data_IF_641285788398
#
_entry.id   IF_641285788398
#
_cell.length_a   1.000
_cell.length_b   1.000
_cell.length_c   1.000
_cell.angle_alpha   90.00
_cell.angle_beta   90.00
_cell.angle_gamma   90.00
#
_symmetry.space_group_name_H-M   'P 1'
#
loop_
_entity.id
_entity.type
_entity.pdbx_description
1 polymer ?
#
# COMPACT_ATOMS: atom_id res chain seq x y z
N UNK A 1 -18.65 -52.09 -63.33
CA UNK A 1 -17.80 -53.17 -62.14
C UNK A 1 -18.08 -51.60 -60.99
N UNK A 2 -19.07 -51.69 -60.58
CA UNK A 2 -18.96 -51.12 -59.03
C UNK A 2 -19.02 -49.84 -58.85
N UNK A 3 -19.74 -48.75 -58.12
CA UNK A 3 -21.26 -49.08 -57.56
C UNK A 3 -21.94 -47.41 -57.52
N UNK A 4 -22.85 -47.22 -58.22
CA UNK A 4 -24.06 -46.03 -57.91
C UNK A 4 -23.53 -45.44 -56.11
N UNK A 5 -23.77 -44.27 -55.55
CA UNK A 5 -24.93 -43.72 -54.68
C UNK A 5 -25.01 -41.87 -55.43
N UNK A 6 -25.99 -41.03 -55.33
CA UNK A 6 -26.55 -39.89 -55.29
C UNK A 6 -27.23 -39.34 -54.29
N UNK A 7 -26.95 -38.33 -53.05
CA UNK A 7 -27.63 -37.69 -52.64
C UNK A 7 -27.04 -36.57 -51.52
N UNK A 8 -27.46 -35.33 -51.90
CA UNK A 8 -28.17 -34.71 -51.51
C UNK A 8 -28.02 -34.15 -49.83
N UNK A 9 -27.27 -33.46 -49.08
CA UNK A 9 -28.39 -32.32 -48.30
C UNK A 9 -27.37 -31.32 -47.56
N UNK A 10 -27.73 -30.15 -47.23
CA UNK A 10 -27.49 -29.23 -46.71
C UNK A 10 -26.90 -28.67 -45.45
N UNK A 11 -26.16 -28.29 -44.70
CA UNK A 11 -26.41 -27.32 -43.59
C UNK A 11 -25.12 -26.76 -42.65
N UNK A 12 -25.44 -25.67 -42.55
CA UNK A 12 -24.56 -24.47 -41.68
C UNK A 12 -23.71 -25.15 -40.56
N UNK A 13 -23.04 -24.61 -40.39
CA UNK A 13 -21.93 -24.59 -38.65
C UNK A 13 -20.83 -24.42 -38.64
N UNK A 14 -20.13 -23.71 -37.98
CA UNK A 14 -20.04 -23.42 -36.81
C UNK A 14 -19.46 -21.98 -36.85
N UNK A 15 -19.77 -20.73 -36.05
CA UNK A 15 -18.76 -19.73 -35.31
C UNK A 15 -18.11 -20.29 -34.07
N UNK A 16 -16.86 -19.93 -34.11
CA UNK A 16 -15.96 -20.47 -33.09
C UNK A 16 -16.32 -19.44 -31.54
N UNK A 17 -17.07 -19.90 -30.62
CA UNK A 17 -16.78 -19.37 -29.47
C UNK A 17 -15.78 -18.62 -28.81
N UNK A 18 -16.36 -17.19 -28.77
CA UNK A 18 -14.66 -17.02 -28.19
C UNK A 18 -14.51 -17.32 -26.42
N UNK A 19 -13.87 -18.07 -26.23
CA UNK A 19 -14.17 -18.80 -25.00
C UNK A 19 -13.25 -17.39 -24.48
N UNK A 20 -14.31 -17.07 -23.09
CA UNK A 20 -13.51 -16.22 -22.29
C UNK A 20 -12.16 -16.86 -21.47
N UNK A 21 -11.19 -16.71 -22.13
CA UNK A 21 -9.83 -17.47 -21.50
C UNK A 21 -10.16 -16.18 -19.64
N UNK A 22 -10.57 -17.08 -18.90
CA UNK A 22 -10.00 -16.56 -17.81
C UNK A 22 -8.37 -16.40 -17.25
N UNK A 23 -7.74 -15.36 -17.54
CA UNK A 23 -6.76 -15.55 -17.18
C UNK A 23 -6.53 -15.59 -15.41
N UNK A 24 -5.83 -16.53 -15.11
CA UNK A 24 -5.06 -17.52 -13.92
C UNK A 24 -4.63 -16.49 -13.19
N UNK A 25 -4.82 -15.64 -12.79
CA UNK A 25 -3.91 -14.84 -11.57
C UNK A 25 -3.00 -16.14 -10.90
N UNK A 26 -1.88 -15.34 -11.62
CA UNK A 26 -0.66 -15.98 -10.49
C UNK A 26 -0.38 -15.69 -9.37
N UNK A 27 -1.18 -16.73 -8.40
CA UNK A 27 -1.34 -17.29 -7.13
C UNK A 27 -0.22 -17.18 -5.96
N UNK A 28 0.57 -16.66 -5.95
CA UNK A 28 1.94 -16.18 -5.12
C UNK A 28 1.25 -17.08 -3.87
N UNK A 29 2.19 -18.01 -3.32
CA UNK A 29 2.30 -19.43 -2.12
C UNK A 29 1.68 -17.94 -0.86
N UNK A 30 1.45 -18.92 0.40
CA UNK A 30 1.86 -18.65 1.27
C UNK A 30 2.88 -17.92 2.33
N UNK A 31 3.03 -17.42 2.87
CA UNK A 31 4.52 -17.67 4.08
C UNK A 31 4.43 -17.15 5.22
N UNK A 32 4.79 -17.59 6.22
CA UNK A 32 5.63 -16.86 7.51
C UNK A 32 6.38 -15.56 7.63
N UNK A 33 6.90 -15.03 6.39
CA UNK A 33 7.88 -14.56 6.40
C UNK A 33 7.47 -13.43 5.22
N UNK A 34 6.90 -12.14 5.82
CA UNK A 34 6.38 -11.07 4.47
C UNK A 34 7.75 -10.08 4.52
N UNK A 35 8.03 -9.30 3.14
CA UNK A 35 8.41 -8.41 3.15
C UNK A 35 7.65 -7.40 2.03
N UNK A 36 8.64 -6.10 2.30
CA UNK A 36 7.80 -4.94 1.33
C UNK A 36 8.36 -3.96 1.35
N UNK A 37 7.88 -2.82 0.40
CA UNK A 37 8.26 -1.40 0.51
C UNK A 37 6.46 -0.44 0.27
N UNK A 38 6.92 0.34 0.55
CA UNK A 38 5.37 1.48 0.43
C UNK A 38 5.63 2.27 -0.41
N UNK A 39 4.45 2.84 -1.08
CA UNK A 39 4.22 3.73 -1.89
C UNK A 39 3.49 5.12 -0.75
N UNK A 40 4.01 6.38 -1.37
CA UNK A 40 3.31 7.32 -0.08
C UNK A 40 2.68 8.00 -0.65
N UNK A 41 1.45 8.62 -0.46
CA UNK A 41 0.62 9.61 -0.60
C UNK A 41 0.54 10.68 0.08
N UNK A 42 0.78 12.22 -0.13
CA UNK A 42 1.12 13.21 0.22
C UNK A 42 -0.61 14.42 -0.06
N UNK A 43 -1.09 15.01 0.54
CA UNK A 43 -2.00 15.67 -0.34
C UNK A 43 -2.16 16.85 0.25
N UNK A 44 -2.26 17.93 -0.50
CA UNK A 44 -2.41 19.40 -0.09
C UNK A 44 -3.97 19.62 0.36
N UNK A 45 -4.11 20.56 1.92
CA UNK A 45 -5.09 21.03 2.52
C UNK A 45 -4.74 22.66 2.57
N UNK A 46 -5.94 23.14 3.07
CA UNK A 46 -5.62 24.96 2.98
C UNK A 46 -5.09 25.07 4.43
N UNK A 47 -4.61 24.07 5.35
CA UNK A 47 -3.79 24.23 5.83
C UNK A 47 -1.82 23.86 5.57
N UNK A 48 -1.85 23.46 5.22
CA UNK A 48 -0.41 22.46 4.31
C UNK A 48 -0.68 21.35 3.65
N UNK A 49 0.42 20.72 3.79
CA UNK A 49 0.33 19.25 3.09
C UNK A 49 0.68 17.95 3.96
N UNK A 50 0.02 17.13 3.74
CA UNK A 50 0.29 15.56 4.83
C UNK A 50 0.24 14.48 4.08
N UNK A 51 1.12 13.55 4.74
CA UNK A 51 0.85 12.30 4.03
C UNK A 51 0.02 11.65 4.23
N UNK A 52 -1.57 11.71 3.77
CA UNK A 52 -2.53 10.76 4.16
C UNK A 52 -2.60 9.22 4.06
N UNK A 53 -1.56 8.59 2.97
CA UNK A 53 -1.67 7.28 2.82
C UNK A 53 -0.72 6.42 2.31
N UNK A 54 -0.37 5.49 2.32
CA UNK A 54 0.46 4.47 1.94
C UNK A 54 0.03 2.96 1.29
N UNK A 55 0.44 2.95 0.47
CA UNK A 55 0.25 1.53 -0.39
C UNK A 55 1.40 0.56 0.19
N UNK A 56 1.20 -0.35 1.28
CA UNK A 56 2.48 -1.42 1.08
C UNK A 56 2.17 -2.35 -0.23
N UNK A 57 3.38 -2.39 -0.59
CA UNK A 57 3.80 -3.67 -1.99
C UNK A 57 4.75 -4.86 -1.08
N UNK A 58 3.48 -5.93 -1.03
CA UNK A 58 4.28 -6.95 0.04
C UNK A 58 4.91 -8.45 -0.92
N UNK A 59 5.73 -8.74 -0.54
CA UNK A 59 5.68 -10.06 -1.59
C UNK A 59 5.50 -11.16 -1.74
N UNK A 60 4.43 -10.95 -0.16
CA UNK A 60 3.51 -12.43 -0.39
C UNK A 60 1.82 -11.91 0.14
N UNK A 61 1.00 -11.89 -0.11
CA UNK A 61 -0.32 -11.72 0.02
C UNK A 61 -0.85 -11.83 1.43
N UNK A 62 -1.50 -10.92 2.27
CA UNK A 62 -2.31 -10.95 3.43
C UNK A 62 -3.83 -11.69 2.94
N UNK A 63 -4.29 -11.89 4.19
CA UNK A 63 -5.97 -12.84 3.91
C UNK A 63 -6.55 -11.24 4.16
N UNK A 64 -5.97 -11.02 5.24
CA UNK A 64 -6.94 -9.79 5.89
C UNK A 64 -6.04 -8.46 7.06
N UNK A 65 -7.10 -7.44 7.56
CA UNK A 65 -5.73 -6.88 7.79
C UNK A 65 -7.34 -5.67 8.64
N UNK A 66 -6.77 -4.98 9.51
CA UNK A 66 -8.07 -4.12 10.39
C UNK A 66 -6.82 -2.89 10.81
N UNK A 67 -7.45 -1.86 11.25
CA UNK A 67 -6.82 -0.47 11.63
C UNK A 67 -5.77 -0.71 12.63
N UNK A 68 -6.04 -2.04 13.66
CA UNK A 68 -5.02 -2.40 14.53
C UNK A 68 -4.08 -3.33 13.95
N UNK A 69 -4.09 -3.83 12.62
CA UNK A 69 -3.20 -4.59 12.37
C UNK A 69 -1.73 -3.88 12.13
N UNK A 70 -1.51 -2.45 12.43
CA UNK A 70 -0.23 -1.80 12.06
C UNK A 70 0.07 -0.89 12.98
N UNK A 71 1.06 -0.54 13.69
CA UNK A 71 1.69 0.36 13.94
C UNK A 71 2.39 1.31 13.02
N UNK A 72 2.19 2.70 13.14
CA UNK A 72 3.09 3.54 11.66
C UNK A 72 4.03 4.78 12.90
N UNK A 73 5.20 4.81 12.74
CA UNK A 73 6.27 6.35 12.97
C UNK A 73 6.56 6.70 12.27
N UNK A 74 6.50 8.41 11.99
CA UNK A 74 7.45 8.79 11.18
C UNK A 74 8.64 9.18 11.69
N UNK A 75 9.43 8.79 11.21
CA UNK A 75 10.79 9.96 11.26
C UNK A 75 11.01 11.33 10.41
N UNK A 76 11.43 11.91 11.09
CA UNK A 76 11.42 13.43 10.53
C UNK A 76 12.31 14.66 11.26
N UNK A 77 12.97 15.48 10.70
CA UNK A 77 13.22 16.64 10.96
C UNK A 77 12.16 17.67 11.10
N UNK A 78 12.35 18.58 12.49
CA UNK A 78 10.99 19.26 12.85
C UNK A 78 12.04 20.58 13.83
N UNK A 79 10.89 21.54 13.56
CA UNK A 79 11.55 22.81 13.88
C UNK A 79 10.77 22.78 15.73
N UNK A 80 11.83 22.90 16.66
CA UNK A 80 12.04 22.62 17.85
C UNK A 80 11.24 24.45 18.14
N UNK A 81 10.33 24.68 18.32
CA UNK A 81 9.93 26.19 18.46
C UNK A 81 9.71 26.44 20.01
N UNK A 82 9.87 25.21 20.75
CA UNK A 82 10.07 25.93 22.18
C UNK A 82 11.34 25.65 23.13
N UNK A 83 12.59 25.95 22.24
CA UNK A 83 13.87 26.12 22.49
C UNK A 83 14.56 27.32 22.10
N UNK A 84 15.18 28.03 22.69
CA UNK A 84 15.89 29.14 22.26
C UNK A 84 17.14 28.87 20.87
N UNK A 85 16.52 29.91 20.30
CA UNK A 85 17.22 29.74 19.05
C UNK A 85 16.25 28.70 17.49
N UNK A 86 15.72 28.00 18.16
CA UNK A 86 14.55 27.09 17.32
C UNK A 86 15.17 26.28 16.27
N UNK A 87 15.98 25.05 17.18
CA UNK A 87 16.67 24.30 16.64
C UNK A 87 16.17 23.39 15.33
N UNK A 88 17.00 22.83 14.63
CA UNK A 88 16.38 21.31 13.84
C UNK A 88 16.45 20.56 14.10
N UNK A 89 15.44 19.55 14.44
CA UNK A 89 15.89 18.20 15.63
C UNK A 89 14.96 16.91 14.89
N UNK A 90 15.85 15.77 14.56
CA UNK A 90 15.13 14.80 14.46
C UNK A 90 14.30 14.13 15.43
N UNK A 91 13.12 13.32 14.80
CA UNK A 91 12.27 13.47 15.87
C UNK A 91 11.26 12.08 15.25
N UNK A 92 10.93 11.64 16.03
CA UNK A 92 10.03 10.14 15.96
C UNK A 92 8.86 10.52 16.42
N UNK A 93 7.54 10.48 15.59
CA UNK A 93 6.45 10.77 15.46
C UNK A 93 5.36 9.55 15.57
N UNK A 94 4.51 9.14 16.48
CA UNK A 94 3.57 8.04 16.25
C UNK A 94 2.39 8.57 15.24
N UNK A 95 2.01 7.61 13.80
CA UNK A 95 1.26 7.79 13.33
C UNK A 95 -0.23 7.43 13.80
N UNK A 96 -1.27 7.63 13.87
CA UNK A 96 -3.10 7.36 13.92
C UNK A 96 -3.08 6.67 12.87
N UNK A 97 -3.07 4.84 12.15
CA UNK A 97 -3.50 4.73 11.34
C UNK A 97 -5.48 4.63 11.35
N UNK A 98 -6.08 5.97 10.41
CA UNK A 98 -7.49 5.46 10.81
C UNK A 98 -8.39 4.64 9.92
N UNK A 99 -7.60 3.80 9.20
CA UNK A 99 -8.26 2.59 8.32
C UNK A 99 -7.42 1.80 7.66
N UNK A 100 -7.20 0.60 7.14
CA UNK A 100 -6.58 -0.52 6.81
C UNK A 100 -7.25 -1.59 5.63
N UNK A 101 -6.91 -1.58 4.83
CA UNK A 101 -7.95 -2.71 4.06
C UNK A 101 -6.65 -3.38 2.77
N UNK A 102 -7.15 -4.07 2.37
CA UNK A 102 -6.68 -4.73 1.14
C UNK A 102 -7.21 -4.21 -0.28
N UNK A 103 -5.80 -3.64 -1.34
CA UNK A 103 -6.63 -3.34 -2.60
C UNK A 103 -5.73 -4.46 -3.33
N UNK A 104 -6.50 -3.97 -4.74
CA UNK A 104 -6.33 -4.92 -5.77
C UNK A 104 -4.98 -4.83 -7.00
N UNK A 105 -4.82 -5.11 -7.81
CA UNK A 105 -3.79 -4.04 -8.74
C UNK A 105 -4.26 -2.74 -9.23
N UNK A 106 -5.89 -2.78 -9.42
CA UNK A 106 -6.55 -1.17 -9.54
C UNK A 106 -6.12 -0.49 -8.37
N UNK A 107 -5.66 -0.76 -7.47
CA UNK A 107 -5.99 0.10 -5.98
C UNK A 107 -7.44 0.15 -4.97
N UNK A 108 -8.30 -0.95 -5.87
CA UNK A 108 -9.92 -0.62 -5.43
C UNK A 108 -9.60 -1.58 -4.36
N UNK A 109 -10.20 -1.45 -2.97
CA UNK A 109 -10.90 -2.00 -1.85
C UNK A 109 -11.16 -3.78 -2.24
N UNK A 110 -10.67 -4.51 -1.71
CA UNK A 110 -10.93 -6.37 -1.71
C UNK A 110 -11.15 -6.79 -0.61
N UNK A 111 -11.70 -8.31 -0.71
CA UNK A 111 -11.86 -8.71 0.17
C UNK A 111 -11.06 -10.30 0.18
N UNK A 112 -10.45 -10.00 -1.03
CA UNK A 112 -9.86 -11.44 -1.61
C UNK A 112 -8.07 -11.46 -1.30
N UNK A 113 -7.29 -12.24 -0.41
CA UNK A 113 -5.94 -11.79 -0.17
C UNK A 113 -5.27 -11.23 -1.56
N UNK A 114 -4.61 -10.05 -0.81
CA UNK A 114 -3.76 -9.54 -1.57
C UNK A 114 -2.38 -9.69 -0.88
N UNK A 115 -1.50 -8.89 -1.69
CA UNK A 115 -0.06 -8.20 -1.83
C UNK A 115 0.01 -6.88 -1.78
N UNK A 116 -0.87 -6.26 -1.67
CA UNK A 116 -1.46 -5.23 -1.60
C UNK A 116 -2.06 -4.26 -0.06
N UNK A 117 -2.02 -3.64 0.52
CA UNK A 117 -2.69 -3.08 2.09
C UNK A 117 -2.22 -1.61 1.69
N UNK A 118 -3.83 -0.99 1.77
CA UNK A 118 -3.73 0.55 2.07
C UNK A 118 -3.85 0.52 3.48
N UNK A 119 -3.17 1.84 3.97
CA UNK A 119 -3.57 2.45 5.33
C UNK A 119 -3.32 3.59 4.90
N UNK A 120 -4.78 4.31 5.96
CA UNK A 120 -5.12 5.80 5.87
C UNK A 120 -4.38 6.44 6.93
N UNK A 121 -4.00 7.46 6.76
CA UNK A 121 -3.18 8.08 8.33
C UNK A 121 -3.82 9.70 8.65
N UNK A 122 -4.36 9.46 9.60
CA UNK A 122 -4.61 10.74 10.30
C UNK A 122 -3.38 12.20 9.57
N UNK A 123 -4.48 13.50 9.55
CA UNK A 123 -3.66 14.40 8.86
C UNK A 123 -3.96 15.11 9.95
N UNK A 124 -3.13 16.47 10.34
CA UNK A 124 -4.00 17.53 10.92
C UNK A 124 -2.70 18.86 10.31
N UNK A 125 -3.18 19.69 10.89
CA UNK A 125 -2.18 21.26 11.08
C UNK A 125 -0.58 20.65 11.43
N UNK A 126 -0.89 19.78 12.66
CA UNK A 126 -0.09 19.35 13.85
C UNK A 126 0.81 18.25 12.89
N UNK A 127 -0.21 17.45 12.23
CA UNK A 127 0.30 15.81 12.22
C UNK A 127 0.67 15.59 11.15
N UNK A 128 1.72 15.01 10.55
CA UNK A 128 1.77 14.52 9.04
C UNK A 128 2.35 15.34 8.20
N UNK A 129 2.59 16.37 8.20
CA UNK A 129 3.65 16.92 7.48
C UNK A 129 5.06 16.42 6.89
N UNK A 130 4.86 16.89 5.70
CA UNK A 130 7.27 16.51 5.40
C UNK A 130 7.16 17.52 5.44
N UNK A 131 6.70 18.81 5.62
CA UNK A 131 7.40 20.10 6.38
C UNK A 131 8.47 20.56 7.02
N UNK A 132 9.23 21.40 7.60
CA UNK A 132 9.57 22.36 8.44
C UNK A 132 9.82 23.30 8.08
N UNK A 133 9.21 24.65 8.90
CA UNK A 133 9.44 25.38 8.63
C UNK A 133 11.22 25.98 9.06
N UNK A 134 11.98 26.69 8.17
CA UNK A 134 13.71 26.85 8.50
C UNK A 134 13.55 28.71 9.12
N UNK A 135 14.07 28.82 10.14
CA UNK A 135 14.46 30.20 10.10
C UNK A 135 15.42 30.57 9.40
N UNK A 136 16.63 29.66 9.35
CA UNK A 136 17.74 30.22 8.21
C UNK A 136 17.27 30.72 6.78
N UNK A 137 16.60 30.21 6.28
CA UNK A 137 16.00 30.63 4.91
C UNK A 137 14.74 31.26 5.01
N UNK A 138 13.97 31.37 6.04
CA UNK A 138 12.32 31.71 6.11
C UNK A 138 11.75 30.79 5.65
N UNK A 139 11.63 29.54 5.31
CA UNK A 139 10.81 29.08 4.29
C UNK A 139 10.33 27.72 4.89
N UNK A 140 9.27 27.17 4.33
CA UNK A 140 8.92 26.00 4.68
C UNK A 140 10.03 24.88 3.83
N UNK A 141 10.68 23.89 4.36
CA UNK A 141 11.73 23.01 3.26
C UNK A 141 11.15 21.51 3.48
N UNK A 142 11.46 20.74 2.90
CA UNK A 142 11.19 19.35 2.59
C UNK A 142 12.38 18.84 3.95
N UNK A 143 11.72 18.04 5.05
CA UNK A 143 12.21 17.09 6.06
C UNK A 143 13.37 16.27 5.48
N UNK A 144 14.55 16.42 5.97
CA UNK A 144 15.41 15.27 5.18
C UNK A 144 16.16 14.60 6.43
N UNK A 145 15.92 13.49 7.04
CA UNK A 145 15.30 12.08 6.29
C UNK A 145 13.32 12.57 6.26
N UNK A 146 12.60 12.35 5.79
CA UNK A 146 11.00 11.86 5.78
C UNK A 146 10.70 10.50 5.42
N UNK A 147 10.64 9.66 6.50
CA UNK A 147 10.28 8.06 6.70
C UNK A 147 9.40 7.82 7.39
N UNK A 148 8.19 6.67 7.03
CA UNK A 148 8.06 5.96 7.98
C UNK A 148 8.56 4.53 8.00
N UNK A 149 8.03 4.06 9.51
CA UNK A 149 8.38 2.83 9.88
C UNK A 149 6.78 2.03 9.94
N UNK A 150 7.22 1.33 9.47
CA UNK A 150 5.49 0.09 9.79
C UNK A 150 5.71 -0.56 10.46
N UNK A 151 5.33 -0.70 10.98
CA UNK A 151 5.32 -2.53 11.79
C UNK A 151 4.09 -3.31 11.82
N UNK A 152 4.00 -4.37 12.45
CA UNK A 152 2.61 -5.33 12.69
C UNK A 152 2.72 -5.34 14.59
N UNK A 153 1.18 -5.00 14.63
CA UNK A 153 1.26 -4.70 16.18
C UNK A 153 1.31 -5.73 16.78
N UNK A 154 1.82 -5.93 17.81
CA UNK A 154 1.72 -6.97 18.85
C UNK A 154 0.44 -7.97 19.09
N UNK A 155 -0.81 -7.33 18.67
CA UNK A 155 -1.14 -8.22 19.40
C UNK A 155 -2.15 -8.64 17.28
N UNK A 156 -1.75 -8.14 16.36
CA UNK A 156 -2.04 -8.16 15.14
C UNK A 156 -1.85 -9.89 14.57
N UNK A 157 -2.83 -10.55 14.19
CA UNK A 157 -2.63 -12.15 13.53
C UNK A 157 -3.22 -11.79 12.10
N UNK A 158 -1.75 -12.04 11.51
CA UNK A 158 -2.08 -12.21 9.92
C UNK A 158 -1.91 -12.93 9.74
N UNK A 159 -2.29 -13.41 9.14
CA UNK A 159 -2.16 -14.68 7.67
C UNK A 159 -1.91 -14.43 6.64
N UNK A 160 -1.42 -15.77 5.96
CA UNK A 160 -1.35 -15.59 4.24
C UNK A 160 -1.35 -16.67 4.19
N UNK A 161 -2.65 -17.05 3.32
CA UNK A 161 -3.29 -18.29 3.05
C UNK A 161 -3.44 -19.15 3.64
N UNK A 162 -3.43 -18.73 4.72
CA UNK A 162 -3.96 -19.45 6.07
C UNK A 162 -2.87 -20.03 6.88
N UNK A 163 -1.82 -19.23 6.33
CA UNK A 163 -0.13 -19.08 7.25
C UNK A 163 0.03 -18.02 8.21
N UNK A 164 -0.04 -18.35 8.79
CA UNK A 164 0.64 -17.41 10.57
C UNK A 164 1.74 -16.74 9.98
N UNK A 165 1.40 -15.09 9.91
CA UNK A 165 2.82 -14.79 9.74
C UNK A 165 3.70 -14.14 10.83
N UNK A 166 4.88 -14.81 10.93
CA UNK A 166 5.80 -14.11 12.16
C UNK A 166 6.48 -13.31 12.02
N UNK A 167 7.23 -12.83 10.88
CA UNK A 167 8.09 -12.12 10.44
C UNK A 167 7.57 -11.44 9.62
N UNK A 168 7.82 -9.85 9.43
CA UNK A 168 7.36 -8.85 8.63
C UNK A 168 8.23 -7.50 8.61
N UNK A 169 8.39 -7.08 7.72
CA UNK A 169 9.61 -6.34 7.36
C UNK A 169 9.06 -5.21 6.45
N UNK A 170 8.84 -3.67 6.24
CA UNK A 170 8.83 -2.72 5.03
C UNK A 170 9.85 -1.95 5.26
N UNK A 171 10.37 -1.77 4.39
CA UNK A 171 11.28 -1.16 3.84
C UNK A 171 10.65 0.56 4.59
N UNK A 172 11.48 0.83 4.98
CA UNK A 172 11.85 2.46 5.44
C UNK A 172 11.54 3.41 4.94
N UNK A 173 12.40 3.06 3.57
CA UNK A 173 12.30 4.25 2.54
C UNK A 173 11.04 4.08 1.78
N UNK A 174 10.46 4.73 1.20
CA UNK A 174 9.16 4.95 0.52
C UNK A 174 9.70 4.72 -0.85
N UNK A 175 9.34 3.46 -1.30
CA UNK A 175 9.55 3.19 -3.06
C UNK A 175 8.96 3.87 -4.58
N UNK A 176 8.15 5.23 -3.86
CA UNK A 176 7.45 6.08 -4.66
C UNK A 176 6.99 7.26 -3.45
N UNK A 177 7.07 8.37 -4.30
CA UNK A 177 6.38 9.80 -3.46
C UNK A 177 5.01 10.27 -4.56
N UNK A 178 3.87 10.36 -4.17
CA UNK A 178 2.97 10.92 -5.23
C UNK A 178 2.60 12.07 -4.17
N UNK A 179 2.34 13.18 -5.32
CA UNK A 179 2.06 14.96 -4.16
C UNK A 179 1.09 15.54 -4.81
#
# INVERSE_FOLDING_TARGET
>A
MNNTFKMILACALMLPIAGCGAEKKSSVAGSDVITGAYDMTITGYDWGCGTDSIIMNLDHPLDAVSTDSFTVTEHKQATNFMAEGFPVEEVDVPRQVTNAYLVDESGKKTTEPSTRVKLELYVSPNDGSPLLFSFPSLMNTWSKPYTLTVTKADNAKLTSKGTEVKDFTISVDPASKTT
#
